data_IF_974271930541
#
_entry.id   IF_974271930541
#
_cell.length_a   1.000
_cell.length_b   1.000
_cell.length_c   1.000
_cell.angle_alpha   90.00
_cell.angle_beta   90.00
_cell.angle_gamma   90.00
#
_symmetry.space_group_name_H-M   'P 1'
#
loop_
_entity.id
_entity.type
_entity.pdbx_description
1 polymer ?
#
# COMPACT_ATOMS: atom_id res chain seq x y z
N UNK A 1 -60.70 -6.07 58.19
CA UNK A 1 -60.94 -7.05 56.87
C UNK A 1 -60.68 -5.80 55.62
N UNK A 2 -59.79 -5.41 55.27
CA UNK A 2 -59.76 -4.67 53.83
C UNK A 2 -58.13 -5.15 53.05
N UNK A 3 -58.00 -5.98 52.06
CA UNK A 3 -57.25 -6.05 51.38
C UNK A 3 -56.85 -5.33 49.69
N UNK A 4 -55.56 -4.97 49.53
CA UNK A 4 -55.46 -4.64 48.11
C UNK A 4 -54.06 -3.64 48.69
N UNK A 5 -52.85 -4.01 47.77
CA UNK A 5 -52.22 -4.63 46.21
C UNK A 5 -51.17 -4.13 46.69
N UNK A 6 -49.84 -5.13 46.33
CA UNK A 6 -48.74 -4.71 46.11
C UNK A 6 -48.62 -4.08 44.70
N UNK A 7 -47.23 -3.10 45.10
CA UNK A 7 -47.33 -1.84 44.05
C UNK A 7 -45.62 -2.47 43.18
N UNK A 8 -45.45 -3.02 42.38
CA UNK A 8 -44.74 -3.31 40.90
C UNK A 8 -43.95 -2.21 40.52
N UNK A 9 -42.72 -1.81 41.39
CA UNK A 9 -41.93 -0.73 40.81
C UNK A 9 -41.31 -1.46 40.04
N UNK A 10 -41.49 -0.88 38.44
CA UNK A 10 -40.64 -1.09 37.29
C UNK A 10 -39.52 -0.35 37.48
N UNK A 11 -38.66 -1.31 36.91
CA UNK A 11 -37.37 -1.00 36.43
C UNK A 11 -36.77 -0.40 35.12
N UNK A 12 -36.28 1.04 35.31
CA UNK A 12 -35.63 1.54 33.78
C UNK A 12 -34.46 1.41 34.13
N UNK A 13 -33.55 0.85 33.60
CA UNK A 13 -32.52 0.36 32.80
C UNK A 13 -31.74 1.84 31.66
N UNK A 14 -31.59 2.95 32.05
CA UNK A 14 -30.80 3.83 30.64
C UNK A 14 -29.77 2.64 30.40
N UNK A 15 -29.83 2.05 29.11
CA UNK A 15 -28.70 1.64 28.33
C UNK A 15 -28.40 2.71 27.75
N UNK A 16 -27.18 3.59 28.34
CA UNK A 16 -26.44 4.52 27.15
C UNK A 16 -25.82 4.02 26.07
N UNK A 17 -26.48 3.53 25.28
CA UNK A 17 -26.11 3.20 24.25
C UNK A 17 -24.75 4.26 23.86
N UNK A 18 -23.62 4.15 24.31
CA UNK A 18 -22.27 4.88 23.77
C UNK A 18 -22.30 4.47 22.41
N UNK A 19 -23.18 5.16 21.20
CA UNK A 19 -22.64 4.97 19.65
C UNK A 19 -21.06 5.67 19.47
N UNK A 20 -19.93 4.79 19.77
CA UNK A 20 -18.88 4.95 19.18
C UNK A 20 -19.30 5.23 17.66
N UNK A 21 -18.51 6.89 17.65
CA UNK A 21 -18.33 7.28 16.76
C UNK A 21 -17.38 6.73 15.49
N UNK A 22 -17.30 5.94 15.02
CA UNK A 22 -16.41 5.38 14.17
C UNK A 22 -16.09 6.40 12.96
N UNK A 23 -15.47 7.59 13.48
CA UNK A 23 -14.90 8.18 12.78
C UNK A 23 -13.40 8.57 12.70
N UNK A 24 -12.89 7.98 13.46
CA UNK A 24 -11.48 8.45 13.68
C UNK A 24 -10.41 9.05 12.63
N UNK A 25 -9.92 10.01 12.76
CA UNK A 25 -9.22 9.74 10.97
C UNK A 25 -8.18 8.83 11.13
N UNK A 26 -7.84 8.16 10.49
CA UNK A 26 -6.27 7.42 10.13
C UNK A 26 -5.33 8.29 10.21
N UNK A 27 -4.08 7.70 11.38
CA UNK A 27 -3.17 8.00 11.60
C UNK A 27 -2.13 8.41 9.88
N UNK A 28 -1.08 9.44 10.37
CA UNK A 28 -0.24 9.53 8.10
C UNK A 28 0.71 7.97 8.80
N UNK A 29 0.76 7.72 9.71
CA UNK A 29 1.78 6.36 9.83
C UNK A 29 1.16 4.76 10.73
N UNK A 30 1.14 4.11 10.42
CA UNK A 30 0.81 2.37 11.04
C UNK A 30 1.02 2.20 12.03
N UNK A 31 0.36 2.75 13.62
CA UNK A 31 0.71 2.28 14.68
C UNK A 31 0.78 1.20 15.63
N UNK A 32 0.23 0.13 15.10
CA UNK A 32 0.06 -1.02 15.48
C UNK A 32 0.07 -2.13 14.69
N UNK A 33 0.64 -3.62 14.91
CA UNK A 33 1.12 -4.54 14.39
C UNK A 33 -0.17 -5.22 13.80
N UNK A 34 -0.08 -5.58 13.01
CA UNK A 34 -0.90 -6.61 12.29
C UNK A 34 -1.06 -8.00 12.02
N UNK A 35 -1.51 -9.33 12.24
CA UNK A 35 -1.63 -10.23 11.52
C UNK A 35 -2.12 -10.70 10.08
N UNK A 36 -2.09 -10.94 9.56
CA UNK A 36 -2.39 -10.99 7.89
C UNK A 36 -3.84 -11.90 7.78
N UNK A 37 -4.93 -11.54 7.40
CA UNK A 37 -5.73 -12.63 7.62
C UNK A 37 -5.78 -14.02 6.74
N UNK A 38 -6.41 -14.77 7.34
CA UNK A 38 -6.06 -16.17 6.72
C UNK A 38 -6.66 -16.21 5.15
N UNK A 39 -6.11 -17.25 4.62
CA UNK A 39 -6.23 -17.26 3.40
C UNK A 39 -6.53 -16.21 2.06
N UNK A 40 -5.36 -15.20 2.21
CA UNK A 40 -5.09 -14.12 1.45
C UNK A 40 -5.23 -14.32 0.06
N UNK A 41 -5.24 -13.53 -0.88
CA UNK A 41 -5.63 -13.38 -2.11
C UNK A 41 -5.42 -12.39 -2.74
N UNK A 42 -3.58 -12.30 -3.72
CA UNK A 42 -2.91 -11.09 -4.33
C UNK A 42 -3.51 -11.11 -5.45
N UNK A 43 -4.88 -10.23 -5.49
CA UNK A 43 -5.85 -10.26 -6.66
C UNK A 43 -6.25 -8.79 -6.71
N UNK A 44 -5.43 -7.77 -5.97
CA UNK A 44 -5.38 -6.35 -6.31
C UNK A 44 -6.88 -5.62 -5.40
N UNK A 45 -7.26 -6.43 -4.58
CA UNK A 45 -8.15 -6.33 -3.77
C UNK A 45 -8.25 -6.20 -1.92
N UNK A 46 -9.01 -5.40 -1.72
CA UNK A 46 -9.14 -5.51 -0.04
C UNK A 46 -9.55 -6.03 0.70
N UNK A 47 -10.37 -6.74 0.21
CA UNK A 47 -11.52 -7.72 0.92
C UNK A 47 -11.29 -8.84 1.94
N UNK A 48 -9.85 -9.05 2.27
CA UNK A 48 -9.11 -10.03 2.89
C UNK A 48 -8.86 -9.39 4.50
N UNK A 49 -8.93 -7.34 4.69
CA UNK A 49 -8.49 -7.01 4.93
C UNK A 49 -10.10 -5.83 5.49
N UNK A 50 -11.01 -6.11 4.85
CA UNK A 50 -12.75 -5.68 5.11
C UNK A 50 -12.53 -4.31 4.71
N UNK A 51 -11.71 -3.94 3.65
CA UNK A 51 -11.54 -2.72 3.24
C UNK A 51 -11.48 -1.65 4.10
N UNK A 52 -10.33 -2.15 4.90
CA UNK A 52 -9.81 -1.49 6.17
C UNK A 52 -8.40 -0.74 6.07
N UNK A 53 -8.03 -0.06 6.61
CA UNK A 53 -6.46 0.11 6.13
C UNK A 53 -6.06 0.69 7.90
N UNK A 54 -4.58 0.70 7.60
CA UNK A 54 -4.07 1.34 9.70
C UNK A 54 -3.74 2.58 9.28
N UNK A 55 -3.19 3.18 7.94
CA UNK A 55 -3.03 4.54 8.24
C UNK A 55 -3.50 5.19 6.47
N UNK A 56 -3.68 6.24 6.57
CA UNK A 56 -3.77 7.17 5.24
C UNK A 56 -2.02 8.05 5.30
N UNK A 57 -1.28 8.44 4.67
CA UNK A 57 -0.26 8.94 4.66
C UNK A 57 -0.13 9.91 3.35
N UNK A 58 -0.17 11.44 3.91
CA UNK A 58 -0.26 12.49 3.37
C UNK A 58 0.57 13.05 1.95
N UNK A 59 1.69 12.50 2.16
CA UNK A 59 2.69 12.46 1.69
C UNK A 59 2.78 11.89 0.10
N UNK A 60 2.33 10.56 0.09
CA UNK A 60 1.90 9.47 -1.38
C UNK A 60 0.30 9.31 -1.39
N UNK A 61 -0.50 10.28 -0.29
CA UNK A 61 -1.83 10.23 -0.97
C UNK A 61 -2.18 8.79 -1.08
N UNK A 62 -2.42 7.95 0.01
CA UNK A 62 -2.43 6.73 -0.10
C UNK A 62 -3.20 5.77 1.20
N UNK A 63 -4.25 5.39 1.49
CA UNK A 63 -4.38 4.17 2.56
C UNK A 63 -3.23 2.82 2.22
N UNK A 64 -2.97 2.57 3.27
CA UNK A 64 -1.91 1.13 3.34
C UNK A 64 -2.00 0.74 4.98
N UNK A 65 -1.97 -0.65 4.79
CA UNK A 65 -1.43 -1.67 5.78
C UNK A 65 -0.24 -2.53 5.40
N UNK A 66 0.49 -2.57 6.53
CA UNK A 66 1.93 -3.37 6.26
C UNK A 66 1.16 -4.61 7.34
N UNK A 67 1.07 -6.07 7.29
CA UNK A 67 0.90 -7.14 7.80
C UNK A 67 1.67 -8.06 7.47
N UNK A 68 1.65 -9.14 8.48
CA UNK A 68 2.50 -10.68 8.35
C UNK A 68 1.50 -11.44 8.75
N UNK A 69 2.22 -12.63 8.66
CA UNK A 69 1.70 -14.23 8.79
C UNK A 69 3.64 -14.82 9.44
N UNK A 70 3.24 -15.53 9.57
CA UNK A 70 4.38 -16.52 9.94
C UNK A 70 5.81 -16.61 8.46
N UNK A 71 5.18 -16.63 7.46
CA UNK A 71 5.75 -16.62 6.59
C UNK A 71 6.47 -15.44 5.74
N UNK A 72 5.53 -14.79 5.62
CA UNK A 72 5.45 -13.23 4.80
C UNK A 72 5.33 -11.64 5.13
N UNK A 73 5.57 -10.90 4.60
CA UNK A 73 5.03 -9.36 5.16
C UNK A 73 4.29 -9.32 3.61
N UNK A 74 2.95 -8.71 4.15
CA UNK A 74 2.26 -8.03 3.16
C UNK A 74 2.06 -6.64 3.28
N UNK A 75 2.01 -5.49 2.09
CA UNK A 75 1.94 -4.25 1.80
C UNK A 75 0.64 -4.52 1.50
N UNK A 76 -0.39 -3.95 1.98
CA UNK A 76 -1.69 -3.58 0.54
C UNK A 76 -1.59 -1.90 0.39
N UNK A 77 -2.14 -1.14 -0.52
CA UNK A 77 -1.24 0.01 -0.97
C UNK A 77 -2.30 0.64 -1.96
N UNK A 78 -3.42 1.41 -1.39
CA UNK A 78 -4.78 2.06 -1.89
C UNK A 78 -4.76 3.88 -2.31
N UNK A 79 -4.74 4.43 -3.62
CA UNK A 79 -5.52 5.93 -3.80
C UNK A 79 -6.34 5.68 -4.69
N UNK A 80 -7.51 6.62 -4.42
CA UNK A 80 -8.59 6.62 -5.08
C UNK A 80 -8.34 8.10 -5.65
N UNK A 81 -7.10 8.79 -5.93
CA UNK A 81 -6.61 10.48 -6.74
C UNK A 81 -6.00 9.78 -8.17
N UNK A 82 -6.33 10.27 -9.01
CA UNK A 82 -6.37 9.88 -10.41
C UNK A 82 -4.78 10.32 -10.61
N UNK A 83 -4.52 11.40 -10.36
CA UNK A 83 -2.75 11.72 -10.35
C UNK A 83 -1.96 10.61 -9.35
N UNK A 84 -2.15 10.19 -8.61
CA UNK A 84 -1.18 9.58 -7.56
C UNK A 84 -1.39 7.65 -8.78
N UNK A 85 -2.90 7.51 -8.85
CA UNK A 85 -2.93 6.54 -9.42
C UNK A 85 -1.99 6.11 -11.01
N UNK A 86 -2.13 7.30 -11.82
CA UNK A 86 -1.36 7.47 -13.15
C UNK A 86 0.42 7.39 -12.47
N UNK A 87 0.59 7.59 -11.45
CA UNK A 87 2.22 8.31 -10.98
C UNK A 87 2.55 6.62 -10.55
N UNK A 88 1.68 5.83 -9.99
CA UNK A 88 1.93 4.33 -9.54
C UNK A 88 2.12 3.44 -10.61
N UNK A 89 1.13 3.91 -11.47
CA UNK A 89 1.41 2.50 -12.65
C UNK A 89 2.45 2.51 -13.38
N UNK A 90 3.05 3.85 -13.79
CA UNK A 90 4.16 4.15 -14.78
C UNK A 90 5.52 4.39 -13.88
N UNK A 91 5.59 4.65 -12.60
CA UNK A 91 6.55 4.76 -12.00
C UNK A 91 6.69 3.85 -11.12
N UNK A 92 5.39 2.86 -10.77
CA UNK A 92 5.58 1.97 -9.40
C UNK A 92 6.00 3.25 -7.95
N UNK A 93 5.74 1.97 -6.99
CA UNK A 93 5.71 1.97 -5.54
C UNK A 93 6.74 1.36 -4.97
N UNK A 94 8.05 1.72 -4.28
CA UNK A 94 8.83 0.94 -4.16
C UNK A 94 8.59 0.86 -2.47
N UNK A 95 8.72 -0.23 -1.76
CA UNK A 95 9.12 -0.59 -0.40
C UNK A 95 10.07 -0.95 -0.26
N UNK A 96 10.42 -0.49 0.79
CA UNK A 96 12.53 -0.85 1.21
C UNK A 96 12.02 -1.91 2.70
N UNK A 97 13.03 -2.52 3.06
CA UNK A 97 13.24 -3.21 4.83
C UNK A 97 14.59 -2.84 4.42
N UNK A 98 14.67 -2.32 5.73
CA UNK A 98 15.70 -1.37 6.44
C UNK A 98 15.89 -2.60 7.86
N UNK A 99 17.70 -2.60 8.62
CA UNK A 99 17.41 -2.51 9.96
C UNK A 99 17.08 -1.01 10.92
N UNK A 100 16.59 -1.54 12.03
CA UNK A 100 16.05 -0.08 12.57
C UNK A 100 17.41 0.55 13.10
N UNK A 101 18.81 -0.19 13.23
CA UNK A 101 20.09 0.38 13.35
C UNK A 101 20.17 1.12 12.22
N UNK A 102 19.95 2.86 12.18
CA UNK A 102 20.44 3.69 11.12
C UNK A 102 22.39 3.84 11.22
N UNK A 103 22.95 3.22 11.36
CA UNK A 103 24.24 2.60 11.54
C UNK A 103 24.50 1.36 10.87
N UNK A 104 23.82 0.47 11.00
CA UNK A 104 24.00 -1.25 10.52
C UNK A 104 24.23 -1.11 9.15
N UNK A 105 25.26 -1.78 8.73
CA UNK A 105 26.17 -2.22 7.30
C UNK A 105 25.03 -3.02 6.44
N UNK A 106 24.39 -3.57 7.06
CA UNK A 106 22.83 -4.54 6.62
C UNK A 106 22.57 -3.73 5.28
N UNK A 107 22.59 -4.34 4.02
CA UNK A 107 22.22 -3.82 2.58
C UNK A 107 19.67 -3.90 2.88
N UNK A 108 19.38 -3.17 2.91
CA UNK A 108 18.05 -2.87 2.77
C UNK A 108 17.97 -3.95 1.40
N UNK A 109 16.58 -4.48 1.67
CA UNK A 109 15.69 -5.14 0.55
C UNK A 109 14.75 -4.73 -0.33
N UNK A 110 14.86 -4.25 -1.33
CA UNK A 110 13.47 -3.31 -1.60
C UNK A 110 12.82 -4.16 -3.26
N UNK A 111 11.71 -3.64 -2.71
CA UNK A 111 10.61 -4.56 -3.91
C UNK A 111 9.88 -3.40 -4.70
N UNK A 112 9.92 -3.31 -6.12
CA UNK A 112 9.20 -1.84 -6.66
C UNK A 112 7.93 -2.50 -7.93
N UNK A 113 6.89 -2.00 -7.34
CA UNK A 113 5.58 -2.44 -8.46
C UNK A 113 4.68 -1.97 -8.27
N UNK A 114 4.13 -2.01 -8.84
CA UNK A 114 3.22 -2.03 -10.56
C UNK A 114 4.37 -1.64 -11.16
N UNK A 115 5.24 -1.86 -12.59
CA UNK A 115 5.91 -0.89 -13.01
C UNK A 115 5.88 -1.32 -14.57
N UNK A 116 5.13 -0.12 -15.08
CA UNK A 116 4.63 -0.24 -16.25
C UNK A 116 5.31 0.63 -16.99
N UNK A 117 6.13 0.08 -18.12
CA UNK A 117 6.73 0.93 -19.06
C UNK A 117 6.47 2.17 -20.01
N UNK A 118 5.77 1.75 -20.03
CA UNK A 118 4.69 2.77 -20.79
C UNK A 118 3.37 2.61 -20.38
N UNK A 119 2.91 3.64 -20.11
CA UNK A 119 1.06 3.79 -20.06
C UNK A 119 0.42 4.70 -21.05
N UNK A 120 -0.37 3.65 -21.57
CA UNK A 120 -1.02 4.24 -22.92
C UNK A 120 -2.15 5.50 -22.57
N UNK A 121 -2.29 6.36 -23.63
CA UNK A 121 -2.66 7.45 -23.81
C UNK A 121 -4.16 7.11 -23.76
N UNK A 122 -4.62 5.82 -23.63
CA UNK A 122 -6.12 5.44 -23.47
C UNK A 122 -6.56 5.90 -22.36
N UNK A 123 -5.36 5.07 -21.07
CA UNK A 123 -5.76 5.23 -20.21
C UNK A 123 -5.71 5.75 -19.38
N UNK A 124 -5.13 7.68 -19.09
CA UNK A 124 -5.14 8.62 -18.86
C UNK A 124 -5.91 9.21 -19.32
N UNK A 125 -7.24 8.93 -20.57
CA UNK A 125 -8.14 9.89 -20.98
C UNK A 125 -9.38 8.63 -20.32
N UNK A 126 -9.11 7.79 -20.02
CA UNK A 126 -10.23 6.64 -19.31
C UNK A 126 -10.23 7.63 -17.67
N UNK A 127 -9.28 7.35 -17.24
CA UNK A 127 -9.56 7.63 -16.08
C UNK A 127 -9.68 9.87 -15.23
N UNK A 128 -9.37 10.54 -16.56
CA UNK A 128 -10.03 11.61 -16.46
C UNK A 128 -11.14 12.45 -16.02
N UNK A 129 -12.37 11.92 -16.50
CA UNK A 129 -13.79 12.19 -16.66
C UNK A 129 -13.66 12.29 -15.16
N UNK A 130 -14.90 13.22 -14.27
CA UNK A 130 -14.97 13.00 -13.20
C UNK A 130 -16.41 11.96 -12.63
N UNK A 131 -16.43 11.66 -11.63
CA UNK A 131 -17.16 10.18 -11.40
C UNK A 131 -17.07 8.61 -11.85
N UNK A 132 -17.36 7.90 -11.37
CA UNK A 132 -17.63 6.07 -11.64
C UNK A 132 -16.96 5.95 -13.02
N UNK A 133 -16.29 5.06 -13.35
CA UNK A 133 -15.94 4.41 -14.66
C UNK A 133 -16.13 3.24 -15.06
N UNK A 134 -16.81 3.35 -16.41
CA UNK A 134 -17.87 2.87 -16.23
C UNK A 134 -17.18 0.40 -16.52
N UNK A 135 -18.54 -0.36 -16.27
CA UNK A 135 -17.44 -1.64 -15.91
C UNK A 135 -16.69 -2.24 -17.07
N UNK A 136 -17.39 -2.07 -17.96
CA UNK A 136 -16.61 -2.62 -19.54
C UNK A 136 -15.09 -1.42 -19.69
N UNK A 137 -14.91 -0.07 -19.52
CA UNK A 137 -14.02 0.78 -19.27
C UNK A 137 -13.06 0.25 -18.48
N UNK A 138 -13.42 0.18 -17.12
CA UNK A 138 -12.76 -0.92 -16.02
C UNK A 138 -12.02 -2.20 -16.35
N UNK A 139 -12.49 -2.77 -16.56
CA UNK A 139 -12.60 -4.38 -17.21
C UNK A 139 -10.99 -4.00 -18.31
N UNK A 140 -11.48 -3.35 -19.29
CA UNK A 140 -10.17 -2.89 -20.03
C UNK A 140 -8.79 -2.05 -19.75
N UNK A 141 -9.64 -1.38 -18.89
CA UNK A 141 -7.94 -0.84 -18.25
C UNK A 141 -7.44 -1.87 -16.95
N UNK A 142 -8.02 -2.44 -16.32
CA UNK A 142 -7.34 -3.49 -15.66
C UNK A 142 -6.23 -4.39 -16.57
N UNK A 143 -7.27 -4.97 -17.72
CA UNK A 143 -6.47 -6.14 -18.71
C UNK A 143 -5.33 -5.30 -19.49
N UNK A 144 -5.69 -3.78 -19.84
CA UNK A 144 -4.33 -3.36 -20.67
C UNK A 144 -3.13 -3.03 -19.46
N UNK A 145 -3.46 -2.50 -18.48
CA UNK A 145 -1.96 -2.69 -17.29
C UNK A 145 -2.04 -4.19 -16.76
N UNK A 146 -2.42 -5.34 -16.55
CA UNK A 146 -2.10 -6.36 -16.22
C UNK A 146 -1.46 -6.96 -17.79
N UNK A 147 -1.82 -6.59 -19.18
CA UNK A 147 -1.13 -7.16 -20.26
C UNK A 147 0.58 -6.44 -20.11
N UNK A 148 0.61 -4.83 -19.76
CA UNK A 148 2.26 -4.66 -19.38
C UNK A 148 2.77 -5.55 -18.54
N UNK A 149 2.18 -5.58 -17.39
CA UNK A 149 2.94 -6.07 -16.35
C UNK A 149 3.54 -7.57 -15.83
N UNK A 150 4.68 -7.64 -16.35
CA UNK A 150 5.63 -8.64 -16.50
C UNK A 150 6.08 -9.13 -15.62
N UNK A 151 7.02 -8.13 -14.85
CA UNK A 151 8.27 -7.81 -14.13
C UNK A 151 7.82 -7.42 -12.48
N UNK A 152 8.64 -7.70 -11.30
CA UNK A 152 8.66 -7.46 -10.08
C UNK A 152 10.23 -7.10 -10.34
N UNK A 153 10.46 -5.55 -9.61
CA UNK A 153 11.64 -5.38 -9.64
C UNK A 153 12.06 -5.44 -7.96
N UNK A 154 13.30 -6.48 -8.30
CA UNK A 154 13.58 -6.49 -5.94
C UNK A 154 15.18 -6.23 -6.28
N UNK A 155 16.01 -5.68 -5.25
CA UNK A 155 17.49 -5.68 -4.59
C UNK A 155 17.40 -5.85 -3.33
N UNK A 156 19.05 -6.42 -2.71
CA UNK A 156 19.39 -6.35 -2.01
C UNK A 156 18.94 -7.92 -1.13
N UNK A 157 18.38 -8.90 -2.43
CA UNK A 157 18.05 -10.30 -1.49
C UNK A 157 19.58 -11.22 -1.85
N UNK A 158 20.01 -12.05 -1.06
CA UNK A 158 21.51 -12.36 -0.91
C UNK A 158 21.31 -13.17 -1.59
N UNK A 159 20.22 -13.94 -1.96
CA UNK A 159 20.44 -15.19 -2.71
C UNK A 159 19.39 -14.96 -4.03
N UNK A 160 18.95 -13.79 -4.18
CA UNK A 160 18.35 -13.49 -5.68
C UNK A 160 19.71 -12.27 -6.49
N UNK A 161 20.37 -12.32 -7.52
CA UNK A 161 20.95 -10.87 -8.34
C UNK A 161 19.96 -9.73 -8.20
N UNK A 162 20.20 -8.62 -7.77
CA UNK A 162 19.32 -7.46 -7.70
C UNK A 162 18.59 -7.52 -9.95
N UNK A 163 17.78 -7.23 -9.61
CA UNK A 163 17.06 -6.81 -10.93
C UNK A 163 15.68 -7.31 -11.20
N UNK A 164 15.18 -7.20 -12.60
CA UNK A 164 13.61 -7.95 -12.75
C UNK A 164 13.40 -9.21 -12.43
N UNK A 165 12.56 -9.91 -11.66
CA UNK A 165 11.91 -11.46 -11.97
C UNK A 165 10.17 -11.21 -12.45
N UNK A 166 10.21 -12.34 -13.42
CA UNK A 166 8.89 -12.45 -13.67
C UNK A 166 7.73 -12.36 -12.07
N UNK A 167 6.26 -11.95 -12.89
CA UNK A 167 5.39 -11.53 -11.86
C UNK A 167 4.87 -12.71 -11.40
N UNK A 168 5.17 -13.93 -12.24
CA UNK A 168 5.32 -15.37 -12.06
C UNK A 168 6.61 -16.20 -11.92
N UNK A 169 6.76 -16.28 -10.94
CA UNK A 169 7.81 -16.88 -10.01
C UNK A 169 7.81 -17.79 -9.28
N UNK A 170 8.66 -18.69 -8.85
CA UNK A 170 8.38 -19.89 -7.80
C UNK A 170 9.22 -19.63 -6.32
N UNK A 171 9.10 -17.84 -6.28
CA UNK A 171 10.26 -17.57 -5.08
C UNK A 171 9.35 -16.64 -3.93
N UNK A 172 8.20 -16.97 -4.10
CA UNK A 172 7.08 -16.57 -3.23
C UNK A 172 7.20 -14.90 -3.37
N UNK A 173 7.79 -14.16 -4.18
CA UNK A 173 7.70 -12.72 -4.24
C UNK A 173 6.11 -12.86 -5.02
N UNK A 174 4.73 -11.93 -4.56
CA UNK A 174 3.83 -11.53 -5.67
C UNK A 174 3.10 -9.87 -5.56
N UNK A 175 3.04 -9.56 -6.60
CA UNK A 175 2.22 -8.20 -6.99
C UNK A 175 1.11 -8.70 -7.62
N UNK A 176 -0.23 -7.80 -6.68
CA UNK A 176 -1.19 -7.59 -7.65
C UNK A 176 -1.37 -6.15 -7.87
N UNK A 177 -2.72 -6.09 -8.83
CA UNK A 177 -3.09 -4.77 -8.49
C UNK A 177 -5.00 -4.71 -9.49
N UNK A 178 -5.74 -3.77 -9.10
CA UNK A 178 -6.92 -3.79 -9.25
C UNK A 178 -7.32 -2.01 -9.38
N UNK A 179 -7.66 -1.89 -10.30
CA UNK A 179 -8.80 -0.30 -10.91
C UNK A 179 -10.22 -0.80 -10.41
N UNK A 180 -10.80 0.13 -9.29
CA UNK A 180 -12.43 -0.69 -9.36
C UNK A 180 -13.17 0.89 -10.35
N UNK A 181 -14.59 0.70 -10.14
CA UNK A 181 -15.69 1.82 -10.89
C UNK A 181 -15.66 2.96 -10.19
N UNK A 182 -15.08 3.24 -9.03
CA UNK A 182 -14.83 4.22 -7.84
C UNK A 182 -13.66 5.10 -8.19
N UNK A 183 -12.66 4.17 -9.15
CA UNK A 183 -11.62 4.57 -9.04
C UNK A 183 -10.92 4.31 -7.97
N UNK A 184 -10.94 3.33 -7.08
CA UNK A 184 -9.90 3.01 -6.40
C UNK A 184 -9.11 2.22 -6.80
N UNK A 185 -7.53 2.68 -6.75
CA UNK A 185 -6.62 1.67 -7.79
C UNK A 185 -5.61 1.11 -6.14
N UNK A 186 -5.85 0.05 -6.20
CA UNK A 186 -4.77 -1.28 -5.09
C UNK A 186 -4.12 -1.62 -5.31
N UNK A 187 -2.96 -1.65 -4.82
CA UNK A 187 -1.93 -2.92 -5.13
C UNK A 187 -1.73 -3.26 -4.01
N UNK A 188 -1.16 -4.95 -3.97
CA UNK A 188 -0.43 -5.88 -3.17
C UNK A 188 0.72 -5.87 -3.43
N UNK A 189 1.15 -6.27 -2.38
CA UNK A 189 2.76 -7.19 -2.33
C UNK A 189 2.68 -8.09 -1.21
N UNK A 190 3.53 -9.20 -1.92
CA UNK A 190 3.78 -9.95 -1.21
C UNK A 190 5.53 -10.50 -1.32
N UNK A 191 6.32 -10.30 0.34
CA UNK A 191 7.76 -10.83 0.44
C UNK A 191 7.97 -11.56 1.19
N UNK A 192 8.42 -12.72 0.77
CA UNK A 192 8.82 -13.69 2.29
C UNK A 192 9.55 -12.71 3.28
N UNK A 193 9.64 -13.39 4.36
CA UNK A 193 10.07 -13.27 5.42
C UNK A 193 11.35 -13.47 5.36
N UNK A 194 11.78 -14.67 4.91
CA UNK A 194 13.13 -15.26 4.78
C UNK A 194 14.45 -14.28 3.85
N UNK A 195 13.50 -13.68 3.27
CA UNK A 195 14.73 -12.64 2.43
C UNK A 195 14.99 -11.15 2.81
N UNK A 196 13.81 -10.98 4.46
CA UNK A 196 13.62 -10.08 5.29
C UNK A 196 14.58 -10.34 6.70
N UNK A 197 14.69 -11.44 7.17
CA UNK A 197 15.11 -12.18 8.31
C UNK A 197 15.80 -11.35 8.79
N UNK A 198 17.38 -11.26 7.96
CA UNK A 198 18.64 -10.67 8.49
C UNK A 198 18.62 -9.64 8.92
N UNK A 199 17.74 -8.45 8.75
CA UNK A 199 16.91 -6.93 8.82
C UNK A 199 16.26 -6.71 9.68
N UNK A 200 15.78 -7.68 10.73
CA UNK A 200 14.90 -7.77 11.44
C UNK A 200 15.61 -7.93 12.77
N UNK A 201 15.10 -6.93 14.08
CA UNK A 201 15.82 -6.55 15.30
C UNK A 201 15.47 -7.96 15.78
N UNK A 202 16.46 -8.12 17.04
CA UNK A 202 15.69 -9.44 18.43
C UNK A 202 14.10 -8.97 18.82
N UNK A 203 13.48 -7.89 18.99
CA UNK A 203 12.53 -7.76 19.06
C UNK A 203 11.34 -8.09 17.86
N UNK A 204 11.88 -8.17 17.18
CA UNK A 204 10.87 -9.02 15.65
C UNK A 204 10.95 -7.30 14.94
N UNK A 205 11.20 -6.55 15.06
CA UNK A 205 11.55 -5.04 14.46
C UNK A 205 12.32 -4.85 13.28
N UNK A 206 11.60 -4.15 12.20
CA UNK A 206 12.43 -3.18 10.80
C UNK A 206 12.06 -1.94 11.18
N UNK A 207 13.19 -1.23 10.18
CA UNK A 207 12.60 0.11 9.21
C UNK A 207 11.77 -0.51 8.10
N UNK A 208 11.04 0.62 7.61
CA UNK A 208 10.42 0.57 5.75
C UNK A 208 10.39 1.88 5.77
N UNK A 209 10.60 1.80 4.48
CA UNK A 209 10.06 3.33 3.79
C UNK A 209 9.02 2.87 2.56
N UNK A 210 7.92 3.44 2.15
CA UNK A 210 7.13 3.13 0.87
C UNK A 210 7.22 5.07 0.33
N UNK A 211 7.67 4.62 -1.48
CA UNK A 211 8.12 5.64 -1.90
C UNK A 211 6.90 5.45 -3.28
N UNK A 212 6.49 6.08 -3.66
CA UNK A 212 5.73 6.45 -4.71
C UNK A 212 6.92 7.09 -6.08
N UNK A 213 7.20 6.48 -6.79
CA UNK A 213 8.22 6.88 -7.85
C UNK A 213 7.59 8.25 -8.54
N UNK A 214 8.46 8.80 -9.11
CA UNK A 214 8.40 10.26 -10.18
C UNK A 214 8.15 9.26 -11.29
N UNK A 215 7.96 10.32 -12.26
CA UNK A 215 7.88 9.35 -13.59
C UNK A 215 8.43 10.75 -14.91
N UNK A 216 9.91 10.39 -15.22
CA UNK A 216 9.98 11.08 -16.58
C UNK A 216 9.71 11.31 -17.68
N UNK A 217 9.59 12.69 -18.01
CA UNK A 217 8.80 13.01 -19.59
C UNK A 217 9.55 12.28 -20.71
N UNK A 218 10.41 11.95 -20.40
CA UNK A 218 10.99 10.75 -21.09
C UNK A 218 10.81 9.60 -21.52
N UNK A 219 10.48 8.74 -20.34
CA UNK A 219 9.98 7.77 -20.26
C UNK A 219 10.52 6.78 -19.45
N UNK A 220 11.52 7.20 -18.62
CA UNK A 220 12.34 6.82 -17.56
C UNK A 220 11.85 6.84 -16.15
N UNK A 221 11.94 5.67 -15.40
CA UNK A 221 11.35 5.27 -14.10
C UNK A 221 12.43 5.54 -12.94
N UNK A 222 11.79 6.84 -12.26
CA UNK A 222 13.49 7.62 -11.33
C UNK A 222 12.92 7.32 -10.34
N UNK A 223 13.63 6.16 -9.44
CA UNK A 223 14.04 4.87 -8.25
C UNK A 223 15.07 5.72 -7.49
N UNK A 224 14.55 6.42 -6.38
CA UNK A 224 15.43 7.05 -5.23
C UNK A 224 16.06 8.11 -5.56
N UNK A 225 14.79 9.12 -6.28
CA UNK A 225 15.49 10.30 -6.73
C UNK A 225 16.52 11.30 -7.71
N UNK A 226 16.19 11.11 -8.91
CA UNK A 226 17.11 12.34 -9.25
C UNK A 226 16.89 11.76 -10.83
N UNK A 227 15.70 12.34 -11.64
CA UNK A 227 15.83 12.45 -13.53
C UNK A 227 16.87 13.14 -13.81
N UNK A 228 17.62 12.72 -14.87
CA UNK A 228 18.67 13.46 -16.08
C UNK A 228 18.53 15.26 -16.27
N UNK A 229 16.35 15.48 -16.08
CA UNK A 229 16.11 17.01 -16.66
C UNK A 229 15.55 17.77 -15.48
N UNK A 230 15.45 17.25 -14.36
CA UNK A 230 14.60 17.67 -13.35
C UNK A 230 14.72 17.21 -11.70
N UNK A 231 15.87 17.14 -10.61
CA UNK A 231 15.98 16.50 -10.01
C UNK A 231 15.22 17.08 -8.49
N UNK A 232 14.10 16.65 -8.30
CA UNK A 232 13.16 17.10 -7.33
C UNK A 232 13.65 16.33 -5.99
N UNK A 233 13.97 16.70 -5.04
CA UNK A 233 14.63 15.67 -4.27
C UNK A 233 13.76 14.65 -3.81
N UNK A 234 13.37 13.39 -3.49
CA UNK A 234 12.65 12.47 -2.75
C UNK A 234 11.55 13.76 -1.57
N UNK A 235 10.54 13.88 -1.23
CA UNK A 235 9.55 14.50 -0.55
C UNK A 235 8.81 13.48 0.63
N UNK A 236 8.87 14.32 1.52
CA UNK A 236 8.67 13.07 2.79
C UNK A 236 7.25 14.06 3.38
N UNK A 237 6.95 15.25 2.79
CA UNK A 237 5.65 16.39 2.76
C UNK A 237 4.63 15.92 1.24
N UNK A 238 3.86 16.87 1.31
CA UNK A 238 2.56 16.28 0.31
C UNK A 238 2.90 17.69 -0.53
N UNK A 239 2.93 17.17 -2.03
CA UNK A 239 3.61 17.88 -2.87
C UNK A 239 2.15 17.96 -3.53
N UNK A 240 1.98 19.36 -4.16
CA UNK A 240 1.05 19.75 -4.63
C UNK A 240 0.83 19.31 -6.15
N UNK A 241 -0.38 19.10 -6.38
CA UNK A 241 -0.89 18.17 -7.80
C UNK A 241 -0.28 18.99 -8.85
N UNK A 242 0.14 18.62 -10.15
CA UNK A 242 0.63 19.07 -11.35
C UNK A 242 1.79 18.68 -11.47
N UNK A 243 2.75 19.40 -12.39
CA UNK A 243 4.00 18.57 -13.36
C UNK A 243 5.30 18.70 -12.17
N UNK A 244 4.92 18.74 -10.87
CA UNK A 244 5.92 18.80 -9.65
C UNK A 244 5.50 17.71 -9.10
N UNK A 245 4.50 17.31 -9.22
CA UNK A 245 3.52 15.92 -8.31
C UNK A 245 4.12 15.07 -9.32
N UNK A 246 3.87 14.80 -10.57
CA UNK A 246 4.26 13.67 -11.46
C UNK A 246 6.02 13.31 -11.34
N UNK A 247 6.58 14.39 -11.56
CA UNK A 247 7.95 14.29 -11.68
C UNK A 247 8.61 13.82 -10.17
N UNK A 248 8.24 14.20 -8.98
CA UNK A 248 9.29 14.17 -7.77
C UNK A 248 8.56 12.95 -6.86
N UNK A 249 9.63 11.89 -7.10
CA UNK A 249 9.14 10.89 -5.83
C UNK A 249 8.51 11.66 -4.53
N UNK A 250 7.89 11.16 -4.03
CA UNK A 250 7.52 10.94 -2.71
C UNK A 250 7.11 9.93 -1.73
N UNK A 251 7.58 9.76 -0.56
CA UNK A 251 7.56 9.09 0.43
C UNK A 251 7.60 9.30 1.95
N UNK A 252 7.21 7.98 2.92
CA UNK A 252 7.77 7.93 3.83
C UNK A 252 8.32 6.94 4.73
N UNK A 253 8.50 7.16 6.21
CA UNK A 253 9.11 6.15 6.76
C UNK A 253 8.81 5.85 8.24
N UNK A 254 8.50 4.47 8.23
CA UNK A 254 8.31 4.05 10.03
C UNK A 254 8.69 2.58 10.23
N UNK A 255 8.77 2.31 11.31
CA UNK A 255 9.26 0.79 11.73
C UNK A 255 7.77 0.02 11.83
N UNK A 256 8.13 -1.41 11.60
CA UNK A 256 7.32 -2.26 12.13
C UNK A 256 7.85 -3.28 12.88
N UNK A 257 6.87 -3.74 13.59
CA UNK A 257 7.40 -5.06 14.40
C UNK A 257 6.56 -6.25 14.21
N UNK A 258 6.74 -7.55 14.01
CA UNK A 258 6.08 -8.46 13.41
C UNK A 258 4.74 -8.87 14.51
N UNK A 259 3.81 -8.48 13.65
CA UNK A 259 2.38 -8.94 14.47
C UNK A 259 2.94 -10.60 15.24
N UNK A 260 2.27 -11.21 16.07
CA UNK A 260 2.13 -12.35 16.61
C UNK A 260 0.81 -13.01 16.05
N UNK A 261 0.74 -14.40 16.24
CA UNK A 261 -0.68 -15.23 15.46
C UNK A 261 -1.47 -15.72 16.63
N UNK A 262 -2.62 -14.44 16.19
CA UNK A 262 -3.45 -14.83 17.28
C UNK A 262 -3.90 -15.77 17.73
#
# INVERSE_FOLDING_TARGET
MTKQTPLILLTVALLSNSFSAIGQKLPNKQETSVYAPADIKIDGKSTEWNDKFQAYNHAVEAWYTISNDDNNLYLIFRSNETEVTQKIITGGFVITVSPVDKKSELTPVAMNYPVVPWMSSQVDYLLKPSGPVKDADVKFLNRKINDQLKEIKISGVKSIPDGSISVYNDLGIKGAHLLDNQKNYTCEMVLPLSFIKHLIDDKGTFAYRVQVNGIDLKTTVIVGGRSASDPAAPSSDAVPHGLLYDTSPTYFTATYTLAKKP
#
